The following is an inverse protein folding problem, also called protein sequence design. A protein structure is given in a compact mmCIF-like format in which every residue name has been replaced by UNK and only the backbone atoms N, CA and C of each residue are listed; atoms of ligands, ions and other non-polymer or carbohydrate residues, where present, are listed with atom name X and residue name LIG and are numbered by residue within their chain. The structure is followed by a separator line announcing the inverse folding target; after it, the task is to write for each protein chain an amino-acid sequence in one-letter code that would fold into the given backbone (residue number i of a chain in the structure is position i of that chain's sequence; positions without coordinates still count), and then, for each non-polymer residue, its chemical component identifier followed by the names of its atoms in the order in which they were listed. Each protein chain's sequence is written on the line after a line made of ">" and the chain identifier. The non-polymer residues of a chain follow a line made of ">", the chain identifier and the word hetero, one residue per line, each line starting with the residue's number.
data_IF_420616494289
#
_entry.id   IF_420616494289
#
_cell.length_a   1.000
_cell.length_b   1.000
_cell.length_c   1.000
_cell.angle_alpha   90.00
_cell.angle_beta   90.00
_cell.angle_gamma   90.00
#
_symmetry.space_group_name_H-M   'P 1'
#
loop_
_entity.id
_entity.type
_entity.pdbx_description
1 polymer ?
#
# COMPACT_ATOMS: atom_id res chain seq x y z
N UNK A 1 -12.87 0.70 3.26
CA UNK A 1 -11.53 0.79 2.59
C UNK A 1 -10.92 1.82 2.24
N UNK A 2 -9.48 0.77 2.44
CA UNK A 2 -8.00 2.17 2.77
C UNK A 2 -7.31 1.30 1.25
N UNK A 3 -6.54 2.13 0.31
CA UNK A 3 -6.07 1.87 -0.42
C UNK A 3 -4.64 2.87 -0.49
N UNK A 4 -3.33 2.73 -0.70
CA UNK A 4 -2.36 2.93 -0.28
C UNK A 4 -1.34 2.85 -1.97
N UNK A 5 -1.46 4.55 -2.47
CA UNK A 5 -0.85 4.78 -3.64
C UNK A 5 0.83 4.76 -3.17
N UNK A 6 1.59 3.60 -4.05
CA UNK A 6 2.83 3.84 -3.96
C UNK A 6 3.37 3.90 -4.87
N UNK A 7 4.42 4.25 -5.37
CA UNK A 7 5.86 4.06 -6.59
C UNK A 7 6.53 4.61 -6.37
N UNK A 8 7.89 4.80 -7.03
CA UNK A 8 8.76 5.34 -7.22
C UNK A 8 9.00 6.97 -7.44
N UNK A 9 10.12 7.64 -7.24
CA UNK A 9 9.61 9.38 -7.32
C UNK A 9 9.33 9.56 -8.82
N UNK A 10 8.29 10.23 -9.23
CA UNK A 10 8.26 10.67 -10.63
C UNK A 10 7.63 10.16 -11.37
N UNK A 11 6.72 8.92 -11.07
CA UNK A 11 6.09 8.01 -11.53
C UNK A 11 4.60 8.85 -12.28
N UNK A 12 4.48 9.52 -11.27
CA UNK A 12 2.63 10.62 -11.59
C UNK A 12 2.28 10.32 -10.49
N UNK A 13 2.72 9.56 -9.23
CA UNK A 13 1.29 9.29 -8.59
C UNK A 13 1.00 10.45 -7.63
N UNK A 14 1.24 11.64 -7.70
CA UNK A 14 0.23 12.44 -7.31
C UNK A 14 -0.68 13.16 -8.00
N UNK A 15 -0.30 13.31 -9.23
CA UNK A 15 -0.94 13.07 -10.59
C UNK A 15 -1.91 12.90 -10.30
N UNK A 16 -1.73 11.25 -10.19
CA UNK A 16 -3.31 10.33 -10.19
C UNK A 16 -4.44 10.71 -9.25
N UNK A 17 -3.37 10.47 -7.66
CA UNK A 17 -4.34 11.38 -6.70
C UNK A 17 -4.76 12.00 -6.63
N UNK A 18 -4.28 13.83 -7.09
CA UNK A 18 -5.16 14.85 -7.20
C UNK A 18 -6.09 14.55 -8.42
N UNK A 19 -5.62 13.55 -9.94
CA UNK A 19 -7.13 13.33 -10.50
C UNK A 19 -8.31 12.87 -9.83
N UNK A 20 -7.94 11.56 -9.00
CA UNK A 20 -8.99 10.57 -8.41
C UNK A 20 -9.80 11.61 -6.92
N UNK A 21 -8.88 12.86 -6.65
CA UNK A 21 -9.44 13.34 -5.70
C UNK A 21 -10.42 14.51 -6.37
N UNK A 22 -9.76 15.22 -7.35
CA UNK A 22 -10.76 16.31 -7.94
C UNK A 22 -12.37 15.60 -8.52
N UNK A 23 -11.87 14.23 -8.62
CA UNK A 23 -13.04 13.38 -9.42
C UNK A 23 -14.14 13.28 -8.33
N UNK A 24 -14.43 13.97 -7.62
CA UNK A 24 -15.47 13.74 -6.50
C UNK A 24 -15.23 13.56 -5.05
N UNK A 25 -14.08 14.13 -4.49
CA UNK A 25 -13.86 13.71 -3.07
C UNK A 25 -14.28 14.90 -2.33
N UNK A 26 -15.35 14.47 -1.26
CA UNK A 26 -15.08 15.48 -0.30
C UNK A 26 -13.91 15.27 0.59
N UNK A 27 -12.96 16.08 0.52
CA UNK A 27 -12.12 16.59 1.96
C UNK A 27 -12.56 16.69 3.08
N UNK A 28 -12.36 15.45 3.59
CA UNK A 28 -12.79 15.83 5.56
C UNK A 28 -11.74 15.86 5.82
N UNK A 29 -11.71 17.15 6.32
CA UNK A 29 -10.70 17.17 7.61
C UNK A 29 -10.60 16.63 9.00
N UNK A 30 -10.07 15.79 8.78
CA UNK A 30 -9.87 15.21 10.07
C UNK A 30 -8.96 15.89 11.45
N UNK A 31 -9.87 16.33 12.19
CA UNK A 31 -9.00 17.16 13.37
C UNK A 31 -7.40 17.47 14.18
N UNK A 32 -6.56 15.88 13.85
CA UNK A 32 -5.70 15.89 14.42
C UNK A 32 -4.89 15.01 13.67
N UNK A 33 -3.87 15.88 13.04
CA UNK A 33 -2.59 14.90 12.94
C UNK A 33 -1.14 15.65 12.07
N UNK A 34 -0.07 15.75 12.63
CA UNK A 34 0.99 16.48 12.42
C UNK A 34 1.75 16.16 11.62
N UNK A 35 1.60 14.75 11.10
CA UNK A 35 2.47 14.41 9.84
C UNK A 35 1.91 12.85 9.25
N UNK A 36 0.59 13.05 8.70
CA UNK A 36 0.07 12.18 7.96
C UNK A 36 -0.18 12.37 6.80
N UNK A 37 -0.04 10.94 6.07
CA UNK A 37 -0.34 10.86 4.29
C UNK A 37 -1.92 12.09 3.70
N UNK A 38 -1.69 11.71 2.63
CA UNK A 38 -3.41 12.66 2.27
C UNK A 38 -3.93 11.96 1.92
N UNK A 39 -5.09 11.83 2.25
CA UNK A 39 -5.91 11.32 2.63
C UNK A 39 -7.30 11.55 1.22
N UNK A 40 -7.86 11.09 0.54
CA UNK A 40 -8.85 11.13 -0.30
C UNK A 40 -9.83 10.46 -0.28
N UNK A 41 -10.94 10.28 -0.69
CA UNK A 41 -12.88 9.65 -0.41
C UNK A 41 -13.47 9.93 -1.09
N UNK A 42 -12.89 8.31 -2.09
CA UNK A 42 -14.02 8.80 -3.39
C UNK A 42 -15.17 7.74 -3.52
N UNK A 43 -16.05 8.38 -4.00
CA UNK A 43 -17.63 7.73 -4.13
C UNK A 43 -17.07 6.15 -5.24
N UNK A 44 -17.69 4.75 -4.94
CA UNK A 44 -17.46 4.13 -6.20
C UNK A 44 -18.43 3.88 -7.12
N UNK A 45 -17.89 4.29 -8.48
CA UNK A 45 -19.33 4.01 -9.22
C UNK A 45 -20.25 3.08 -9.62
N UNK A 46 -20.84 2.84 -9.34
CA UNK A 46 -22.31 2.10 -9.69
C UNK A 46 -23.61 2.40 -10.21
N UNK A 47 -23.69 2.29 -11.54
CA UNK A 47 -24.87 2.29 -12.71
C UNK A 47 -25.82 1.54 -11.64
N UNK A 48 -25.85 1.02 -11.15
CA UNK A 48 -27.01 -0.01 -10.28
C UNK A 48 -27.57 0.78 -9.43
N UNK A 49 -26.67 1.80 -8.43
CA UNK A 49 -27.53 2.62 -7.87
C UNK A 49 -28.34 3.27 -8.03
N UNK A 50 -27.87 4.61 -9.32
CA UNK A 50 -28.84 4.95 -10.28
C UNK A 50 -30.02 4.25 -11.05
N UNK A 51 -30.25 2.71 -11.28
CA UNK A 51 -31.14 2.82 -11.90
C UNK A 51 -32.07 2.06 -10.67
N UNK A 52 -31.75 1.52 -9.58
CA UNK A 52 -32.65 1.65 -7.89
C UNK A 52 -33.21 3.00 -8.17
N UNK A 53 -32.42 4.27 -7.91
CA UNK A 53 -32.78 4.98 -7.51
C UNK A 53 -34.28 5.87 -8.46
N UNK A 54 -33.96 5.37 -10.17
CA UNK A 54 -34.91 5.83 -10.81
C UNK A 54 -36.22 4.97 -10.63
N UNK A 55 -36.54 3.07 -10.13
CA UNK A 55 -37.02 2.66 -10.34
C UNK A 55 -38.03 3.30 -8.37
N UNK A 56 -37.09 3.34 -7.68
CA UNK A 56 -38.22 3.91 -6.46
C UNK A 56 -38.69 5.35 -6.09
N UNK A 57 -37.84 6.42 -7.31
CA UNK A 57 -37.89 7.88 -7.12
C UNK A 57 -37.40 8.55 -5.71
N UNK A 58 -36.39 7.94 -6.00
CA UNK A 58 -35.12 8.36 -4.17
C UNK A 58 -34.93 9.50 -4.79
N UNK A 59 -34.95 10.46 -3.62
CA UNK A 59 -34.44 11.80 -3.44
C UNK A 59 -33.17 12.23 -3.66
N UNK A 60 -32.37 11.22 -3.46
CA UNK A 60 -30.51 11.15 -2.60
C UNK A 60 -30.03 9.57 -3.02
N UNK A 61 -28.96 10.36 -3.96
CA UNK A 61 -27.83 8.84 -3.95
C UNK A 61 -27.13 8.69 -2.95
N UNK A 62 -26.84 7.82 -2.23
CA UNK A 62 -25.52 7.77 -1.15
C UNK A 62 -24.57 6.54 -1.60
N UNK A 63 -23.49 6.51 -2.59
CA UNK A 63 -22.70 5.64 -2.79
C UNK A 63 -22.08 5.11 -1.97
N UNK A 64 -21.25 4.22 -1.38
CA UNK A 64 -19.86 3.74 -1.09
C UNK A 64 -18.97 3.99 -1.82
N UNK A 65 -18.20 4.29 -0.45
CA UNK A 65 -16.48 5.15 -0.31
C UNK A 65 -15.49 4.04 0.06
N UNK A 66 -14.45 5.14 -0.94
CA UNK A 66 -12.96 4.11 -0.44
C UNK A 66 -11.63 5.45 0.03
N UNK A 67 -11.27 4.97 0.48
CA UNK A 67 -10.30 6.03 1.04
C UNK A 67 -9.00 5.65 0.21
N UNK A 68 -8.58 6.52 -0.31
CA UNK A 68 -6.62 6.41 -1.09
C UNK A 68 -6.20 7.05 -0.14
N UNK A 69 -5.34 7.16 -0.23
CA UNK A 69 -3.81 7.32 0.84
C UNK A 69 -2.64 7.40 -0.06
N UNK A 70 -2.28 8.96 0.05
CA UNK A 70 -0.88 8.93 -1.42
C UNK A 70 0.53 8.99 0.01
N UNK A 71 0.88 7.40 0.03
CA UNK A 71 1.99 7.50 0.44
C UNK A 71 3.32 7.88 -0.42
N UNK A 72 3.99 8.50 0.31
CA UNK A 72 5.32 9.31 -0.34
C UNK A 72 6.06 8.78 -1.01
N UNK A 73 6.56 8.82 -1.76
CA UNK A 73 8.23 7.93 -2.73
C UNK A 73 8.65 7.37 -1.88
N UNK A 74 8.52 5.80 -2.18
CA UNK A 74 10.03 5.10 -2.17
C UNK A 74 11.20 4.96 -2.65
N UNK A 75 12.34 5.29 -1.85
CA UNK A 75 13.36 5.05 -2.35
C UNK A 75 14.20 3.83 -1.92
N UNK A 76 14.96 3.15 -2.79
CA UNK A 76 16.10 2.16 -2.39
C UNK A 76 16.72 2.16 -1.61
N UNK A 77 16.18 0.96 -0.04
CA UNK A 77 17.25 1.07 1.16
C UNK A 77 16.09 1.23 2.21
N UNK A 78 15.02 1.54 1.88
CA UNK A 78 14.09 1.99 3.01
C UNK A 78 13.99 0.75 3.97
N UNK A 79 14.32 -0.17 3.60
CA UNK A 79 14.18 -1.33 4.87
C UNK A 79 15.68 -0.98 5.98
N UNK A 80 16.37 -0.36 5.74
CA UNK A 80 17.75 -0.31 5.85
C UNK A 80 17.52 0.29 7.26
N UNK A 81 16.82 1.29 7.11
CA UNK A 81 16.53 2.19 8.81
C UNK A 81 17.13 3.67 8.36
N UNK A 82 17.66 4.00 6.84
CA UNK A 82 17.47 5.64 6.69
C UNK A 82 16.08 5.95 6.79
N UNK A 83 15.90 7.09 7.88
CA UNK A 83 14.43 6.77 8.95
C UNK A 83 13.42 7.35 8.08
N UNK A 84 13.27 7.82 6.38
CA UNK A 84 12.39 8.26 6.02
C UNK A 84 11.93 6.54 5.30
N UNK A 85 12.31 5.87 5.15
CA UNK A 85 11.76 4.44 4.79
C UNK A 85 11.03 3.47 5.08
N UNK A 86 11.42 3.65 6.93
CA UNK A 86 10.33 3.10 8.24
C UNK A 86 8.90 3.83 8.36
N UNK A 87 9.20 5.38 7.93
CA UNK A 87 7.94 6.11 8.22
C UNK A 87 6.79 5.49 6.55
N UNK A 88 7.69 5.66 5.66
CA UNK A 88 7.17 4.83 4.49
C UNK A 88 6.23 3.54 4.93
N UNK A 89 7.28 2.73 5.41
CA UNK A 89 6.95 0.96 5.61
C UNK A 89 5.34 1.03 6.48
N UNK A 90 5.56 1.91 7.75
CA UNK A 90 4.49 2.35 8.64
C UNK A 90 3.12 3.20 8.26
N UNK A 91 3.26 3.69 7.24
CA UNK A 91 1.85 3.73 6.48
C UNK A 91 1.20 3.20 5.62
N UNK A 92 2.28 2.14 4.94
CA UNK A 92 1.71 0.91 4.40
C UNK A 92 0.88 -0.19 5.13
N UNK A 93 1.36 -0.25 6.04
CA UNK A 93 0.45 -1.39 7.17
C UNK A 93 -0.47 -0.31 7.91
N UNK A 94 -1.15 0.68 7.56
CA UNK A 94 -2.22 1.16 7.51
C UNK A 94 -3.14 0.98 6.70
N UNK A 95 -2.83 0.10 5.24
CA UNK A 95 -3.49 0.28 4.54
C UNK A 95 -4.07 -0.98 4.17
N UNK A 96 -4.92 -1.28 3.50
CA UNK A 96 -5.56 -2.91 3.22
C UNK A 96 -5.35 -3.48 1.44
N UNK A 97 -5.29 -2.61 0.86
CA UNK A 97 -4.35 -2.82 -0.33
C UNK A 97 -3.61 -1.51 -1.02
N UNK A 98 -2.97 -1.61 -1.87
CA UNK A 98 -1.67 -1.35 -2.53
C UNK A 98 -1.95 -0.82 -3.62
N UNK A 99 -2.04 0.13 -4.76
CA UNK A 99 -1.87 0.61 -5.77
C UNK A 99 -0.50 1.13 -6.27
N UNK A 100 0.04 0.58 -7.09
CA UNK A 100 1.49 0.76 -7.63
C UNK A 100 1.03 1.34 -9.14
N UNK A 101 1.78 3.00 -8.82
CA UNK A 101 2.05 3.52 -9.76
C UNK A 101 3.31 3.08 -10.74
N UNK A 102 3.11 2.68 -11.69
CA UNK A 102 4.25 2.14 -12.69
C UNK A 102 4.76 3.12 -13.48
N UNK A 103 5.89 3.48 -13.82
CA UNK A 103 6.21 4.79 -15.10
C UNK A 103 6.13 3.98 -16.31
N UNK A 104 5.83 4.05 -17.12
CA UNK A 104 5.61 3.37 -18.86
C UNK A 104 5.64 4.54 -19.44
N UNK A 105 6.48 5.60 -19.74
CA UNK A 105 6.50 6.40 -20.50
C UNK A 105 8.02 7.17 -20.59
N UNK A 106 8.67 7.59 -21.36
CA UNK A 106 10.06 8.31 -21.48
C UNK A 106 9.80 9.70 -21.72
N UNK A 107 10.46 10.57 -21.25
CA UNK A 107 10.55 11.99 -20.68
C UNK A 107 11.83 12.25 -20.86
N UNK A 108 12.61 13.41 -21.37
CA UNK A 108 13.69 14.27 -20.79
C UNK A 108 13.75 15.17 -19.95
N UNK A 109 12.21 15.55 -19.52
CA UNK A 109 12.20 16.78 -18.65
C UNK A 109 12.50 16.07 -17.18
N UNK A 110 11.92 14.46 -17.00
CA UNK A 110 11.94 14.13 -15.93
C UNK A 110 12.51 12.74 -15.39
N UNK A 111 13.47 13.06 -14.95
CA UNK A 111 14.66 12.37 -14.52
C UNK A 111 14.46 11.00 -13.39
N UNK A 112 14.00 9.72 -13.96
CA UNK A 112 14.21 8.44 -13.56
C UNK A 112 15.59 8.65 -12.65
N UNK A 113 15.03 7.78 -10.95
CA UNK A 113 15.87 7.91 -9.76
C UNK A 113 16.91 6.44 -10.08
N UNK A 114 16.97 6.26 -11.50
CA UNK A 114 17.99 4.79 -11.68
C UNK A 114 18.74 5.34 -12.95
N UNK A 115 18.04 6.84 -13.40
CA UNK A 115 18.41 7.17 -15.00
C UNK A 115 18.14 6.65 -16.25
N UNK A 116 17.43 5.54 -16.64
CA UNK A 116 16.59 4.96 -17.22
C UNK A 116 15.63 4.61 -16.59
N UNK A 117 14.24 4.27 -17.71
CA UNK A 117 12.60 4.11 -17.50
C UNK A 117 12.42 2.63 -17.32
N UNK A 118 12.79 1.68 -16.30
CA UNK A 118 12.93 -0.15 -16.71
C UNK A 118 11.23 -0.32 -15.82
N UNK A 119 10.26 -0.66 -15.88
CA UNK A 119 8.63 -0.39 -15.41
C UNK A 119 9.40 -1.71 -14.39
N UNK A 120 9.30 -3.19 -15.25
CA UNK A 120 9.98 -4.33 -13.97
C UNK A 120 10.49 -4.04 -13.37
N UNK A 121 11.85 -3.27 -13.53
CA UNK A 121 12.68 -3.32 -12.66
C UNK A 121 12.31 -2.26 -11.41
N UNK A 122 11.41 -1.62 -11.52
CA UNK A 122 10.84 -0.36 -10.77
C UNK A 122 9.67 -1.21 -9.62
N UNK A 123 9.05 -2.26 -10.45
CA UNK A 123 8.08 -3.00 -9.80
C UNK A 123 8.81 -3.99 -8.84
N UNK A 124 10.21 -4.97 -9.37
CA UNK A 124 10.92 -5.30 -8.72
C UNK A 124 11.45 -4.85 -7.60
N UNK A 125 11.61 -4.00 -7.41
CA UNK A 125 12.23 -2.83 -6.06
C UNK A 125 11.42 -2.73 -5.33
N UNK A 126 9.75 -2.11 -5.51
CA UNK A 126 9.08 -1.95 -4.25
C UNK A 126 9.03 -3.47 -3.95
N UNK A 127 8.63 -4.54 -4.60
CA UNK A 127 8.03 -5.78 -4.11
C UNK A 127 9.32 -6.21 -2.95
N UNK A 128 10.24 -5.66 -3.34
CA UNK A 128 11.44 -6.55 -2.84
C UNK A 128 11.67 -5.60 -1.58
N UNK A 129 11.42 -4.54 -1.17
CA UNK A 129 11.60 -3.59 -0.05
C UNK A 129 10.36 -3.94 0.62
N UNK A 130 9.57 -4.50 0.23
CA UNK A 130 8.14 -4.70 1.06
C UNK A 130 8.50 -6.37 2.13
N UNK A 131 8.98 -7.07 1.17
CA UNK A 131 9.51 -8.59 1.16
C UNK A 131 10.17 -8.71 2.21
N UNK A 132 11.75 -7.58 2.40
CA UNK A 132 12.48 -7.53 3.10
C UNK A 132 11.81 -6.79 4.50
N UNK A 133 11.27 -5.84 4.42
CA UNK A 133 10.44 -5.65 5.26
C UNK A 133 9.31 -6.73 6.67
N UNK A 134 8.99 -7.63 5.61
CA UNK A 134 7.74 -8.62 5.97
C UNK A 134 8.57 -9.67 6.64
N UNK A 135 9.96 -9.94 6.16
CA UNK A 135 11.14 -10.96 6.66
C UNK A 135 11.66 -10.72 7.53
N UNK A 136 12.33 -9.49 8.26
CA UNK A 136 12.19 -8.92 9.49
C UNK A 136 11.26 -9.06 10.61
N UNK A 137 9.89 -8.66 10.41
CA UNK A 137 9.36 -8.86 11.20
C UNK A 137 8.85 -10.32 11.43
N UNK A 138 8.66 -11.28 10.43
CA UNK A 138 8.83 -12.46 10.24
C UNK A 138 9.73 -13.27 11.40
N UNK A 139 10.70 -12.73 11.18
CA UNK A 139 12.07 -13.52 12.05
C UNK A 139 11.68 -12.86 13.11
N UNK A 140 11.80 -11.74 13.89
CA UNK A 140 11.47 -11.06 14.94
C UNK A 140 10.67 -12.09 15.69
N UNK A 141 9.31 -12.33 15.08
CA UNK A 141 8.12 -12.02 16.02
C UNK A 141 8.17 -14.25 15.55
N UNK A 142 8.83 -14.88 15.26
CA UNK A 142 9.53 -16.40 15.12
C UNK A 142 10.22 -16.25 16.05
N UNK A 143 11.56 -15.56 16.00
CA UNK A 143 12.30 -16.03 17.55
C UNK A 143 11.42 -15.51 18.62
N UNK A 144 10.71 -14.98 19.16
CA UNK A 144 9.96 -14.32 20.22
C UNK A 144 9.51 -15.84 20.75
N UNK A 145 8.74 -16.08 19.75
CA UNK A 145 7.52 -17.06 19.84
C UNK A 145 7.56 -18.47 20.12
N UNK A 146 8.92 -18.84 18.64
CA UNK A 146 9.33 -20.44 18.89
C UNK A 146 9.90 -21.36 20.25
N UNK A 147 10.12 -20.42 21.28
CA UNK A 147 10.44 -21.26 22.34
C UNK A 147 9.13 -21.76 22.98
N UNK A 148 8.37 -21.01 23.22
CA UNK A 148 6.78 -20.33 23.86
C UNK A 148 6.53 -21.67 23.14
N UNK A 149 5.98 -21.79 21.64
CA UNK A 149 5.08 -22.80 20.84
C UNK A 149 4.98 -24.12 21.43
N UNK A 150 6.42 -24.25 22.41
CA UNK A 150 6.52 -25.73 22.77
C UNK A 150 5.08 -26.52 23.79
N UNK A 151 4.62 -25.20 24.21
CA UNK A 151 4.09 -25.63 25.28
C UNK A 151 2.94 -24.66 25.33
N UNK A 152 2.70 -23.96 24.40
CA UNK A 152 1.33 -22.95 24.00
C UNK A 152 0.95 -23.88 22.52
N UNK A 153 -0.41 -24.58 22.49
CA UNK A 153 -0.53 -24.89 21.45
C UNK A 153 -1.44 -23.46 20.20
N UNK A 154 -1.60 -22.49 20.76
CA UNK A 154 -1.85 -21.19 20.03
C UNK A 154 -0.94 -20.94 19.63
N UNK A 155 0.60 -20.23 20.05
CA UNK A 155 1.57 -20.42 19.36
C UNK A 155 1.79 -20.97 18.76
N UNK A 156 2.09 -22.47 18.67
CA UNK A 156 2.46 -23.49 18.02
C UNK A 156 1.60 -23.36 16.13
N UNK A 157 0.03 -22.82 16.59
CA UNK A 157 0.00 -22.77 15.01
C UNK A 157 0.23 -21.21 14.50
N UNK A 158 0.80 -20.48 15.37
CA UNK A 158 1.19 -19.32 15.01
C UNK A 158 2.37 -19.64 13.84
N UNK A 159 3.26 -19.85 14.82
CA UNK A 159 4.53 -20.40 14.59
C UNK A 159 5.09 -20.83 13.49
N UNK A 160 3.87 -22.02 13.29
CA UNK A 160 4.03 -22.87 11.99
C UNK A 160 3.33 -22.66 10.81
N UNK A 161 2.78 -21.50 11.04
CA UNK A 161 2.42 -20.33 9.67
C UNK A 161 3.58 -19.55 9.19
N UNK A 162 4.49 -18.59 10.55
CA UNK A 162 5.15 -18.03 9.73
C UNK A 162 6.52 -18.75 9.64
N UNK A 163 6.59 -19.85 9.75
CA UNK A 163 7.96 -20.95 9.01
C UNK A 163 7.40 -20.78 7.42
N UNK A 164 6.30 -21.33 7.21
CA UNK A 164 5.49 -21.37 5.66
C UNK A 164 6.06 -19.99 5.15
N UNK A 165 5.42 -18.62 6.09
CA UNK A 165 6.35 -17.20 5.22
C UNK A 165 7.24 -16.62 4.99
N UNK A 166 8.37 -17.31 6.07
CA UNK A 166 9.44 -17.08 6.01
C UNK A 166 10.09 -17.34 4.63
N UNK A 167 9.82 -19.18 4.72
CA UNK A 167 10.35 -20.11 3.44
C UNK A 167 9.73 -19.67 2.02
N UNK A 168 8.56 -18.55 1.98
CA UNK A 168 8.27 -18.01 0.44
C UNK A 168 9.07 -16.96 -0.01
N UNK A 169 9.33 -15.83 1.58
CA UNK A 169 10.17 -14.76 1.51
C UNK A 169 11.27 -15.27 0.96
N UNK A 170 12.24 -15.65 1.52
CA UNK A 170 13.82 -16.49 1.43
C UNK A 170 13.86 -17.30 -0.11
N UNK A 171 12.37 -17.94 -0.47
CA UNK A 171 12.27 -18.25 -2.24
C UNK A 171 12.46 -16.57 -2.92
N UNK A 172 12.60 -15.38 -2.45
CA UNK A 172 12.12 -14.74 -3.36
C UNK A 172 10.78 -13.77 -3.62
N UNK A 173 9.92 -14.75 -3.22
CA UNK A 173 8.25 -14.59 -3.64
C UNK A 173 7.54 -13.92 -2.74
N UNK A 174 6.67 -13.14 -2.82
CA UNK A 174 5.60 -12.19 -2.07
C UNK A 174 4.95 -13.35 -1.32
N UNK A 175 4.29 -12.92 0.03
CA UNK A 175 3.61 -13.86 1.00
C UNK A 175 2.09 -14.42 0.39
N UNK A 176 1.90 -13.01 -0.44
CA UNK A 176 0.44 -13.31 -1.27
C UNK A 176 0.19 -14.59 -2.08
N UNK A 177 1.10 -14.73 -2.95
CA UNK A 177 1.44 -15.94 -3.52
C UNK A 177 1.32 -17.80 -3.07
#
# INVERSE_FOLDING_TARGET
>A
MKIGIVGLPNVGKSTLFNAITQAGAESANYPFCTIEPNVGVVAVPDERLEKLATIYGSKRLVPTTIEFYDIAGLVKGASKGEGLGNKFLSHIREVEAIAHVVRCFENDEVIHVDGDVDPLRDVETINMELMLSDLEILERRYQKNHKAAKHDKTLALEVAVIEKALKVLEEGKSVRT
#
